data_IF_484419571026
#
_entry.id   IF_484419571026
#
_cell.length_a   1.000
_cell.length_b   1.000
_cell.length_c   1.000
_cell.angle_alpha   90.00
_cell.angle_beta   90.00
_cell.angle_gamma   90.00
#
_symmetry.space_group_name_H-M   'P 1'
#
loop_
_entity.id
_entity.type
_entity.pdbx_description
1 polymer ?
#
# COMPACT_ATOMS: atom_id res chain seq x y z
N UNK A 1 13.54 -14.73 2.54
CA UNK A 1 12.72 -13.51 3.32
C UNK A 1 11.64 -14.07 3.67
N UNK A 2 10.98 -14.52 3.36
CA UNK A 2 9.10 -15.21 3.24
C UNK A 2 9.44 -16.40 4.74
N UNK A 3 10.40 -17.25 4.06
CA UNK A 3 10.75 -17.96 5.11
C UNK A 3 10.83 -17.43 6.65
N UNK A 4 11.98 -16.49 6.97
CA UNK A 4 12.06 -15.80 7.98
C UNK A 4 11.36 -15.24 8.56
N UNK A 5 10.19 -14.51 8.53
CA UNK A 5 9.35 -13.77 8.72
C UNK A 5 8.63 -14.59 9.01
N UNK A 6 8.20 -15.72 7.97
CA UNK A 6 6.85 -16.50 8.59
C UNK A 6 7.34 -17.41 9.88
N UNK A 7 8.47 -17.89 10.50
CA UNK A 7 8.97 -18.12 11.46
C UNK A 7 9.05 -17.28 12.48
N UNK A 8 9.52 -15.99 12.34
CA UNK A 8 9.63 -14.94 13.55
C UNK A 8 7.64 -14.73 13.68
N UNK A 9 6.76 -14.63 12.96
CA UNK A 9 5.63 -14.87 13.29
C UNK A 9 4.92 -16.30 13.84
N UNK A 10 5.47 -17.33 13.66
CA UNK A 10 4.99 -19.00 14.42
C UNK A 10 5.49 -18.51 16.10
N UNK A 11 6.86 -18.07 16.12
CA UNK A 11 7.87 -17.60 17.23
C UNK A 11 7.00 -16.87 18.25
N UNK A 12 5.91 -15.64 17.82
CA UNK A 12 5.21 -14.87 18.07
C UNK A 12 6.66 -13.70 19.07
N UNK A 13 7.16 -14.03 17.45
CA UNK A 13 8.20 -12.61 17.84
C UNK A 13 7.60 -11.07 17.03
N UNK A 14 6.92 -11.18 15.99
CA UNK A 14 5.73 -10.49 15.50
C UNK A 14 4.64 -10.89 15.27
N UNK A 15 3.48 -10.24 14.99
CA UNK A 15 2.07 -10.23 14.09
C UNK A 15 2.09 -10.47 12.81
N UNK A 16 2.87 -9.76 12.03
CA UNK A 16 2.95 -9.91 10.45
C UNK A 16 4.26 -8.81 10.21
N UNK A 17 4.93 -8.89 9.31
CA UNK A 17 5.55 -8.21 8.24
C UNK A 17 5.52 -8.34 7.06
N UNK A 18 6.02 -7.41 6.45
CA UNK A 18 5.71 -7.30 4.92
C UNK A 18 6.86 -7.49 4.25
N UNK A 19 6.97 -8.53 3.23
CA UNK A 19 8.33 -8.86 2.66
C UNK A 19 8.39 -8.36 1.53
N UNK A 20 9.07 -7.77 0.64
CA UNK A 20 8.75 -7.11 -0.49
C UNK A 20 10.08 -8.00 -1.51
N UNK A 21 9.88 -7.47 -3.05
CA UNK A 21 10.76 -7.67 -3.85
C UNK A 21 10.82 -6.42 -4.98
N UNK A 22 11.61 -6.44 -5.73
CA UNK A 22 11.62 -5.95 -7.41
C UNK A 22 11.51 -6.44 -8.14
N UNK A 23 11.49 -5.92 -9.21
CA UNK A 23 11.99 -5.92 -10.90
C UNK A 23 12.43 -4.97 -11.80
N UNK A 24 13.11 -5.65 -12.51
CA UNK A 24 13.95 -4.65 -13.17
C UNK A 24 13.16 -4.88 -14.83
N UNK A 25 13.03 -3.71 -15.57
CA UNK A 25 12.27 -3.75 -16.68
C UNK A 25 13.55 -3.09 -17.41
N UNK A 26 14.21 -3.10 -18.79
CA UNK A 26 15.23 -2.78 -19.58
C UNK A 26 14.14 -2.37 -21.09
N UNK A 27 14.84 -1.42 -21.73
CA UNK A 27 14.28 -0.98 -22.38
C UNK A 27 15.21 -0.16 -23.76
N UNK A 28 14.94 -0.66 -25.02
CA UNK A 28 16.32 -0.03 -26.01
C UNK A 28 15.84 1.33 -26.38
N UNK A 29 14.92 1.76 -25.68
CA UNK A 29 14.73 3.42 -25.82
C UNK A 29 14.03 4.06 -24.72
N UNK A 30 14.43 5.10 -24.60
CA UNK A 30 13.38 6.08 -23.23
C UNK A 30 11.71 6.09 -23.14
N UNK A 31 11.59 5.84 -22.38
CA UNK A 31 10.48 4.88 -21.72
C UNK A 31 9.46 5.97 -21.64
N UNK A 32 8.30 6.42 -22.15
CA UNK A 32 7.11 8.04 -22.68
C UNK A 32 6.76 7.36 -20.57
N UNK A 33 6.70 8.27 -19.83
CA UNK A 33 6.52 8.60 -19.00
C UNK A 33 5.14 8.89 -18.83
N UNK A 34 4.83 10.43 -20.06
CA UNK A 34 3.37 10.79 -19.99
C UNK A 34 2.37 9.46 -20.36
N UNK A 35 3.11 8.58 -21.39
CA UNK A 35 2.32 7.00 -21.63
C UNK A 35 1.71 6.48 -20.73
N UNK A 36 2.59 6.37 -20.09
CA UNK A 36 2.59 5.42 -18.47
C UNK A 36 1.54 5.77 -17.69
N UNK A 37 1.87 6.96 -17.47
CA UNK A 37 0.74 7.51 -16.69
C UNK A 37 -1.18 7.61 -17.34
N UNK A 38 -1.11 7.64 -18.34
CA UNK A 38 -2.50 7.44 -19.19
C UNK A 38 -2.59 6.43 -18.97
N UNK A 39 -1.95 5.28 -19.19
CA UNK A 39 -2.34 3.72 -19.25
C UNK A 39 -2.50 3.52 -17.84
N UNK A 40 -1.82 4.17 -16.81
CA UNK A 40 -2.35 3.83 -15.29
C UNK A 40 -3.48 4.48 -14.56
N UNK A 41 -4.19 5.61 -15.34
CA UNK A 41 -5.32 6.43 -15.50
C UNK A 41 -6.41 5.37 -15.85
N UNK A 42 -6.23 4.51 -17.18
CA UNK A 42 -7.21 3.95 -17.73
C UNK A 42 -7.50 2.25 -16.42
N UNK A 43 -6.35 2.15 -15.92
CA UNK A 43 -6.01 0.50 -15.40
C UNK A 43 -6.81 0.76 -14.01
N UNK A 44 -6.67 2.24 -13.69
CA UNK A 44 -6.56 1.89 -11.93
C UNK A 44 -7.84 2.97 -11.52
N UNK A 45 -8.43 3.48 -12.55
CA UNK A 45 -9.29 4.24 -12.51
C UNK A 45 -9.23 5.65 -10.98
N UNK A 46 -9.81 5.66 -9.90
CA UNK A 46 -9.72 6.64 -8.69
C UNK A 46 -8.50 6.86 -7.95
N UNK A 47 -7.18 6.27 -8.60
CA UNK A 47 -6.31 6.20 -7.77
C UNK A 47 -5.71 7.49 -8.11
N UNK A 48 -4.14 7.75 -6.66
CA UNK A 48 -3.43 8.30 -6.75
C UNK A 48 -2.87 8.61 -7.53
N UNK A 49 -2.76 8.53 -8.87
CA UNK A 49 -1.50 8.95 -10.00
C UNK A 49 -0.29 10.44 -9.63
N UNK A 50 1.10 9.82 -9.51
CA UNK A 50 2.26 10.66 -9.37
C UNK A 50 3.48 10.24 -10.29
N UNK A 51 4.10 11.43 -10.47
CA UNK A 51 5.46 10.98 -10.72
C UNK A 51 6.06 12.26 -10.38
N UNK A 52 7.28 12.17 -9.76
CA UNK A 52 8.12 12.81 -8.90
C UNK A 52 9.68 12.16 -9.43
N UNK A 53 10.98 12.82 -10.31
CA UNK A 53 12.06 12.69 -9.47
C UNK A 53 12.41 11.23 -10.54
N UNK A 54 11.39 10.35 -11.28
CA UNK A 54 11.50 9.41 -12.01
C UNK A 54 11.08 8.60 -11.50
N UNK A 55 10.22 8.55 -10.02
CA UNK A 55 9.40 7.85 -8.88
C UNK A 55 7.92 8.15 -9.91
N UNK A 56 7.39 6.84 -10.59
CA UNK A 56 5.86 6.63 -10.88
C UNK A 56 5.15 5.88 -10.26
N UNK A 57 3.54 6.21 -10.13
CA UNK A 57 2.88 5.38 -9.52
C UNK A 57 1.27 5.95 -9.72
N UNK A 58 0.67 4.59 -9.44
CA UNK A 58 -0.74 4.87 -9.19
C UNK A 58 -1.37 3.95 -7.91
N UNK A 59 -1.39 4.93 -6.96
CA UNK A 59 -1.92 4.16 -5.59
C UNK A 59 -3.13 3.92 -5.46
N UNK A 60 -3.57 2.97 -4.75
CA UNK A 60 -5.30 3.17 -4.69
C UNK A 60 -5.37 3.48 -2.78
N UNK A 61 -4.15 3.12 -2.28
CA UNK A 61 -4.71 3.70 -0.38
C UNK A 61 -4.09 4.87 -0.44
N UNK A 62 -5.36 5.33 0.38
CA UNK A 62 -5.13 7.11 0.73
C UNK A 62 -4.19 6.72 2.53
N UNK A 63 -2.69 7.35 2.40
CA UNK A 63 -2.68 7.27 3.50
C UNK A 63 -2.92 8.09 5.03
N UNK A 64 -3.14 9.22 4.54
CA UNK A 64 -3.99 10.34 5.04
C UNK A 64 -4.85 11.76 4.39
N UNK A 65 -5.22 12.33 4.58
CA UNK A 65 -5.49 13.91 4.04
C UNK A 65 -6.33 14.68 4.97
N UNK A 66 -6.19 15.97 5.36
CA UNK A 66 -6.29 16.73 6.02
C UNK A 66 -6.96 18.00 5.73
N UNK A 67 -8.07 18.40 5.94
CA UNK A 67 -8.77 19.70 4.47
C UNK A 67 -9.77 19.99 6.33
N UNK A 68 -9.05 21.44 6.66
CA UNK A 68 -9.22 22.31 7.52
C UNK A 68 -9.52 21.25 8.68
N UNK A 69 -10.51 21.47 9.40
CA UNK A 69 -10.29 20.34 10.48
C UNK A 69 -10.65 18.66 10.28
N UNK A 70 -11.03 18.11 9.38
CA UNK A 70 -11.23 16.78 8.78
C UNK A 70 -9.95 16.09 8.78
N UNK A 71 -9.89 15.26 9.56
CA UNK A 71 -8.56 14.14 8.92
C UNK A 71 -9.27 12.47 8.27
N UNK A 72 -9.14 12.12 7.45
CA UNK A 72 -9.28 10.96 7.04
C UNK A 72 -8.20 9.83 6.67
N UNK A 73 -8.22 8.73 6.24
CA UNK A 73 -7.56 7.55 6.54
C UNK A 73 -8.27 6.40 5.49
N UNK A 74 -7.84 6.05 4.57
CA UNK A 74 -8.31 4.95 4.16
C UNK A 74 -7.54 3.59 3.81
N UNK A 75 -7.00 2.67 4.89
CA UNK A 75 -6.47 1.65 4.60
C UNK A 75 -6.42 0.77 4.01
N UNK A 76 -5.87 -0.54 3.22
CA UNK A 76 -5.64 -1.46 2.77
C UNK A 76 -4.94 -2.65 2.82
N UNK A 77 -5.73 -3.61 3.33
CA UNK A 77 -5.06 -4.70 3.34
C UNK A 77 -5.81 -5.91 3.16
N UNK A 78 -5.54 -7.40 3.25
CA UNK A 78 -5.78 -8.36 2.81
C UNK A 78 -5.99 -8.24 1.09
N UNK A 79 -5.92 -9.50 0.31
CA UNK A 79 -5.80 -9.48 -1.31
C UNK A 79 -6.47 -10.31 -1.52
N UNK A 80 -7.09 -10.37 -2.86
CA UNK A 80 -7.46 -11.48 -3.87
C UNK A 80 -7.49 -11.13 -5.21
N UNK A 81 -7.11 -12.02 -5.95
CA UNK A 81 -7.03 -11.84 -7.42
C UNK A 81 -8.38 -11.16 -7.81
N UNK A 82 -8.34 -10.47 -8.70
CA UNK A 82 -9.48 -9.84 -9.94
C UNK A 82 -9.26 -10.42 -10.99
N UNK A 83 -10.08 -11.51 -11.79
CA UNK A 83 -10.10 -11.70 -13.24
C UNK A 83 -10.82 -10.97 -14.40
N UNK A 84 -11.82 -10.04 -13.84
CA UNK A 84 -12.24 -9.66 -14.71
C UNK A 84 -13.53 -10.34 -15.04
N UNK A 85 -13.76 -11.30 -14.60
CA UNK A 85 -15.10 -12.11 -14.97
C UNK A 85 -15.92 -11.59 -13.52
N UNK A 86 -16.79 -10.46 -13.89
CA UNK A 86 -18.06 -10.19 -12.80
C UNK A 86 -18.36 -11.20 -11.41
N UNK A 87 -18.70 -12.37 -12.31
CA UNK A 87 -19.10 -13.65 -11.22
C UNK A 87 -18.01 -14.05 -10.01
N UNK A 88 -17.08 -14.19 -10.54
CA UNK A 88 -15.97 -15.10 -10.23
C UNK A 88 -15.40 -14.21 -9.24
N UNK A 89 -15.39 -12.65 -9.79
CA UNK A 89 -15.00 -11.59 -8.94
C UNK A 89 -15.72 -11.08 -7.87
N UNK A 90 -17.48 -11.36 -7.66
CA UNK A 90 -17.91 -11.52 -6.89
C UNK A 90 -17.99 -12.51 -5.53
N UNK A 91 -17.74 -13.55 -6.28
CA UNK A 91 -17.77 -15.01 -5.32
C UNK A 91 -15.73 -14.99 -4.81
N UNK A 92 -14.90 -13.88 -5.29
CA UNK A 92 -13.76 -13.82 -4.76
C UNK A 92 -13.48 -12.98 -3.32
N UNK A 93 -14.49 -12.03 -3.84
CA UNK A 93 -14.79 -10.66 -2.89
C UNK A 93 -15.75 -11.29 -1.50
N UNK A 94 -16.69 -12.42 -2.14
CA UNK A 94 -17.33 -12.65 -0.82
C UNK A 94 -16.84 -13.78 0.14
N UNK A 95 -15.37 -13.94 -0.74
CA UNK A 95 -14.33 -15.27 0.18
C UNK A 95 -13.50 -14.37 0.70
N UNK A 96 -12.73 -12.96 0.19
CA UNK A 96 -12.33 -12.60 1.01
C UNK A 96 -12.50 -11.93 1.97
N UNK A 97 -14.11 -11.24 2.06
CA UNK A 97 -15.07 -10.48 3.58
C UNK A 97 -14.98 -11.78 4.23
N UNK A 98 -15.20 -12.94 3.60
CA UNK A 98 -15.43 -14.59 5.04
C UNK A 98 -14.18 -14.55 5.65
N UNK A 99 -12.86 -14.38 5.20
CA UNK A 99 -11.43 -14.81 5.56
C UNK A 99 -10.66 -13.84 6.95
N UNK A 100 -10.98 -14.43 8.13
CA UNK A 100 -10.84 -14.55 8.98
C UNK A 100 -9.14 -13.54 9.44
N UNK A 101 -8.26 -14.67 8.35
CA UNK A 101 -6.92 -14.11 8.53
C UNK A 101 -6.75 -12.98 7.67
N UNK A 102 -7.81 -12.43 6.60
CA UNK A 102 -7.71 -11.14 5.85
C UNK A 102 -8.36 -10.49 7.12
N UNK A 103 -9.75 -10.62 7.34
CA UNK A 103 -10.09 -9.24 8.92
C UNK A 103 -9.39 -9.45 9.59
N UNK A 104 -8.40 -10.04 10.36
CA UNK A 104 -7.55 -9.96 11.28
C UNK A 104 -6.17 -9.32 10.86
N UNK A 105 -5.54 -9.50 9.48
CA UNK A 105 -4.51 -8.50 9.05
C UNK A 105 -5.15 -6.90 8.41
N UNK A 106 -6.21 -7.09 8.22
CA UNK A 106 -6.80 -5.57 8.20
C UNK A 106 -6.86 -5.19 9.29
N UNK A 107 -7.33 -5.42 10.52
CA UNK A 107 -8.01 -5.03 11.48
C UNK A 107 -6.49 -4.68 12.23
N UNK A 108 -5.32 -4.85 12.07
CA UNK A 108 -4.20 -4.50 12.89
C UNK A 108 -3.92 -3.30 12.29
N UNK A 109 -4.07 -3.26 10.96
CA UNK A 109 -3.65 -1.50 10.04
C UNK A 109 -4.76 -0.64 10.71
N UNK A 110 -6.17 -1.02 10.86
CA UNK A 110 -7.35 -0.01 11.55
C UNK A 110 -6.70 0.53 12.66
N UNK A 111 -6.43 -0.55 13.81
CA UNK A 111 -5.79 -0.39 15.07
C UNK A 111 -4.89 0.78 15.33
N UNK A 112 -3.85 0.18 14.40
CA UNK A 112 -3.05 0.94 14.27
C UNK A 112 -2.81 2.68 14.07
N UNK A 113 -3.48 3.27 12.71
CA UNK A 113 -3.94 4.14 12.33
C UNK A 113 -4.89 4.96 13.15
N UNK A 114 -6.07 4.68 14.23
CA UNK A 114 -6.84 4.71 15.01
C UNK A 114 -6.02 5.34 15.99
N UNK A 115 -5.26 4.01 16.57
CA UNK A 115 -4.82 4.82 17.88
C UNK A 115 -3.36 6.01 17.80
N UNK A 116 -2.94 5.58 16.63
CA UNK A 116 -1.86 6.88 16.07
C UNK A 116 -2.42 8.06 15.71
N UNK A 117 -3.98 8.13 15.25
CA UNK A 117 -4.47 9.49 15.22
C UNK A 117 -4.98 10.27 16.19
N UNK A 118 -6.10 9.08 17.19
CA UNK A 118 -6.61 9.48 18.03
C UNK A 118 -6.66 10.66 18.99
N UNK A 119 -4.88 10.84 19.52
CA UNK A 119 -4.32 11.61 19.85
C UNK A 119 -5.02 12.73 20.04
N UNK A 120 -5.04 12.83 18.32
CA UNK A 120 -5.10 14.48 18.04
C UNK A 120 -6.45 14.64 17.44
N UNK A 121 -7.36 13.81 17.51
CA UNK A 121 -8.77 14.21 17.32
C UNK A 121 -9.60 14.15 18.40
N UNK A 122 -10.45 15.10 18.23
CA UNK A 122 -11.67 15.42 19.35
C UNK A 122 -12.98 13.91 19.36
N UNK A 123 -12.68 13.49 17.99
CA UNK A 123 -13.26 12.25 17.78
C UNK A 123 -12.63 11.84 16.56
N UNK A 124 -12.68 10.17 16.53
CA UNK A 124 -11.90 9.45 15.19
C UNK A 124 -12.67 8.24 14.68
N UNK A 125 -14.00 7.69 13.98
CA UNK A 125 -14.62 6.97 14.18
C UNK A 125 -13.88 6.38 12.45
N UNK A 126 -14.85 5.17 12.62
CA UNK A 126 -14.29 3.87 11.09
C UNK A 126 -15.46 3.31 10.70
N UNK A 127 -15.35 2.77 9.74
CA UNK A 127 -16.50 1.87 9.26
C UNK A 127 -16.84 0.84 9.96
N UNK A 128 -17.77 0.46 10.09
CA UNK A 128 -17.92 -1.21 11.10
C UNK A 128 -17.45 -2.32 10.61
N UNK A 129 -17.66 -2.10 9.56
CA UNK A 129 -17.78 -3.05 8.58
C UNK A 129 -16.59 -3.01 7.30
N UNK A 130 -15.38 -3.80 7.10
CA UNK A 130 -14.58 -3.32 5.60
C UNK A 130 -15.33 -3.53 4.37
N UNK A 131 -15.44 -2.84 3.34
CA UNK A 131 -15.61 -2.82 2.06
C UNK A 131 -14.51 -3.76 0.84
N UNK A 132 -15.26 -4.64 -0.11
CA UNK A 132 -14.44 -4.14 -1.04
C UNK A 132 -13.92 -3.51 -2.02
N UNK A 133 -12.39 -2.92 -1.91
CA UNK A 133 -11.88 -1.86 -2.63
C UNK A 133 -11.34 -2.95 -3.83
N UNK A 134 -11.90 -2.78 -5.25
CA UNK A 134 -11.15 -3.16 -6.47
C UNK A 134 -9.95 -2.27 -7.06
N UNK A 135 -8.90 -2.94 -7.57
CA UNK A 135 -7.97 -1.98 -8.10
C UNK A 135 -7.50 -2.87 -9.11
N UNK A 136 -7.57 -2.31 -10.45
CA UNK A 136 -6.84 -3.60 -11.61
C UNK A 136 -7.01 -5.03 -11.69
N UNK A 137 -6.08 -5.40 -11.18
CA UNK A 137 -5.85 -6.72 -11.04
C UNK A 137 -6.13 -7.58 -9.62
N UNK A 138 -6.45 -6.51 -8.98
CA UNK A 138 -6.89 -7.37 -7.28
C UNK A 138 -7.86 -6.77 -6.84
N UNK A 139 -8.35 -7.04 -5.14
CA UNK A 139 -9.27 -6.65 -4.43
C UNK A 139 -8.76 -6.88 -3.34
N UNK A 140 -9.03 -5.41 -2.45
CA UNK A 140 -8.76 -5.40 -0.94
C UNK A 140 -9.68 -5.14 -0.03
N UNK A 141 -9.82 -5.11 1.16
CA UNK A 141 -11.13 -4.93 1.91
C UNK A 141 -9.84 -3.85 2.52
N UNK A 142 -10.49 -2.61 2.42
CA UNK A 142 -10.75 -1.10 2.81
C UNK A 142 -12.17 -0.50 3.56
N UNK A 143 -11.19 -0.08 4.85
CA UNK A 143 -12.39 0.54 6.30
C UNK A 143 -11.75 2.49 5.95
N UNK A 144 -12.94 3.06 5.58
CA UNK A 144 -12.37 4.47 6.01
C UNK A 144 -12.45 4.89 7.12
N UNK A 145 -11.45 5.95 7.93
CA UNK A 145 -11.23 6.04 8.46
C UNK A 145 -11.55 7.74 8.67
N UNK A 146 -12.57 8.80 9.48
CA UNK A 146 -13.18 10.02 9.32
C UNK A 146 -12.50 10.76 11.06
N UNK A 147 -12.43 11.89 11.39
CA UNK A 147 -12.20 12.00 12.39
C UNK A 147 -12.09 14.09 12.23
N UNK A 148 -12.36 14.52 13.48
CA UNK A 148 -12.03 15.61 14.09
C UNK A 148 -11.00 16.11 14.62
N UNK A 149 -9.70 16.92 13.89
CA UNK A 149 -8.79 17.26 14.71
C UNK A 149 -8.66 18.34 15.98
N UNK A 150 -8.05 17.76 17.25
CA UNK A 150 -7.94 18.88 18.36
C UNK A 150 -6.93 20.00 17.68
N UNK A 151 -7.19 21.35 18.43
CA UNK A 151 -6.14 21.92 18.81
C UNK A 151 -4.97 21.50 19.77
N UNK A 152 -4.12 22.28 19.76
CA UNK A 152 -3.14 22.49 18.70
C UNK A 152 -3.31 21.68 17.07
N UNK A 153 -3.83 22.01 16.11
CA UNK A 153 -3.59 21.20 14.86
C UNK A 153 -2.83 20.26 13.91
N UNK A 154 -2.87 19.33 14.58
CA UNK A 154 -1.72 18.17 13.36
C UNK A 154 -1.46 18.96 12.90
N UNK A 155 -0.04 18.83 11.90
CA UNK A 155 0.31 19.04 10.23
C UNK A 155 0.07 18.07 9.29
N UNK A 156 -0.44 18.16 8.38
CA UNK A 156 -0.50 16.40 7.30
C UNK A 156 0.37 16.10 7.35
N UNK A 157 1.89 16.70 7.34
CA UNK A 157 3.65 16.18 7.61
C UNK A 157 3.76 15.48 8.34
N UNK A 158 3.48 16.37 9.54
CA UNK A 158 3.25 15.10 10.95
C UNK A 158 2.32 13.97 10.93
N UNK A 159 1.41 14.01 10.33
CA UNK A 159 0.12 12.17 10.66
C UNK A 159 1.01 11.99 9.49
N UNK A 160 1.63 11.56 8.16
CA UNK A 160 1.95 11.05 7.17
C UNK A 160 3.08 10.32 8.09
N UNK A 161 4.18 11.20 8.64
CA UNK A 161 5.50 10.60 9.55
C UNK A 161 5.02 9.69 10.36
N UNK A 162 3.99 10.16 11.21
CA UNK A 162 3.63 8.81 12.30
C UNK A 162 3.33 7.76 11.71
N UNK A 163 2.20 7.57 10.78
CA UNK A 163 1.42 6.58 9.93
C UNK A 163 2.63 5.52 9.03
N UNK A 164 3.88 6.49 8.93
CA UNK A 164 4.32 5.66 7.76
C UNK A 164 5.56 4.84 8.00
N UNK A 165 6.11 3.58 7.79
CA UNK A 165 4.92 2.84 7.41
C UNK A 165 4.11 2.19 8.26
N UNK A 166 2.71 1.77 7.60
CA UNK A 166 1.93 1.31 8.27
C UNK A 166 2.09 -0.25 8.16
N UNK A 167 1.39 -0.63 8.85
CA UNK A 167 1.50 -2.30 9.14
C UNK A 167 1.15 -3.19 7.51
N UNK A 168 0.36 -2.36 7.17
CA UNK A 168 -0.05 -2.72 5.81
C UNK A 168 1.54 -2.76 4.94
N UNK A 169 2.72 -2.06 5.48
CA UNK A 169 3.80 -2.04 4.37
C UNK A 169 4.90 -2.72 5.30
N UNK A 170 5.15 -2.53 6.64
CA UNK A 170 5.87 -2.54 7.52
C UNK A 170 5.59 -4.07 8.14
N UNK A 171 4.55 -3.84 8.85
CA UNK A 171 4.17 -4.83 9.33
C UNK A 171 4.17 -4.61 11.13
N UNK A 172 3.94 -5.97 11.61
CA UNK A 172 3.45 -5.20 13.37
C UNK A 172 3.97 -6.35 14.67
N UNK A 173 4.98 -5.94 15.67
CA UNK A 173 4.90 -4.33 15.79
C UNK A 173 5.95 -4.14 15.02
N UNK A 174 6.34 -2.28 14.91
CA UNK A 174 6.65 -2.30 13.95
C UNK A 174 8.13 -2.18 13.93
N UNK A 175 8.53 -1.78 15.02
CA UNK A 175 10.38 -1.79 15.28
C UNK A 175 10.87 -2.99 14.44
N UNK A 176 10.11 -4.43 15.68
CA UNK A 176 10.56 -5.72 15.07
C UNK A 176 10.18 -5.92 13.83
N UNK A 177 9.38 -5.59 13.03
CA UNK A 177 9.38 -6.46 11.44
C UNK A 177 10.07 -5.26 10.82
N UNK A 178 10.55 -3.83 10.73
CA UNK A 178 11.67 -3.24 10.05
C UNK A 178 12.69 -3.83 10.75
N UNK A 179 13.27 -3.62 11.49
CA UNK A 179 14.69 -5.08 11.50
C UNK A 179 14.74 -6.00 10.74
N UNK A 180 13.34 -7.19 10.50
CA UNK A 180 13.31 -8.03 9.99
C UNK A 180 13.49 -7.80 8.62
N UNK A 181 12.94 -6.83 8.13
CA UNK A 181 13.14 -6.25 6.66
C UNK A 181 14.25 -5.85 6.33
N UNK A 182 14.85 -5.15 6.98
CA UNK A 182 16.36 -4.90 6.82
C UNK A 182 17.34 -5.97 6.75
N UNK A 183 17.09 -7.16 7.33
CA UNK A 183 17.79 -7.88 7.63
C UNK A 183 17.70 -9.26 6.44
N UNK A 184 16.36 -9.11 6.00
CA UNK A 184 16.15 -10.87 5.30
C UNK A 184 15.69 -9.99 3.47
N UNK A 185 15.47 -8.90 3.85
CA UNK A 185 14.35 -8.47 2.26
C UNK A 185 16.04 -8.42 0.91
N UNK A 186 16.91 -7.83 1.43
CA UNK A 186 18.14 -8.19 0.68
C UNK A 186 17.70 -7.04 -0.63
N UNK A 187 17.05 -5.67 0.01
CA UNK A 187 16.94 -4.39 -1.21
C UNK A 187 16.81 -3.25 -0.53
N UNK A 188 17.35 -2.15 -1.11
CA UNK A 188 16.66 -1.14 -0.74
C UNK A 188 15.68 -0.53 -1.35
N UNK A 189 14.09 0.23 -0.11
CA UNK A 189 13.16 -0.01 -0.66
C UNK A 189 13.23 1.47 -1.02
N UNK A 190 14.41 2.29 -0.68
CA UNK A 190 13.81 3.71 -1.80
C UNK A 190 12.61 4.87 -1.35
N UNK A 191 11.68 4.81 -2.12
CA UNK A 191 10.78 5.94 -1.97
C UNK A 191 9.28 4.89 -1.89
N UNK A 192 9.61 3.45 -2.11
CA UNK A 192 8.24 2.43 -2.36
C UNK A 192 8.11 2.26 -0.73
N UNK A 193 6.31 1.99 -0.34
CA UNK A 193 6.24 2.34 1.35
C UNK A 193 6.13 3.24 1.74
N UNK A 194 7.02 4.56 1.20
CA UNK A 194 6.84 5.31 1.87
C UNK A 194 5.35 6.61 1.61
N UNK A 195 5.44 7.60 1.89
CA UNK A 195 4.37 8.53 2.05
C UNK A 195 4.89 9.44 0.82
N UNK A 196 3.76 10.03 -0.25
CA UNK A 196 3.62 10.74 -1.39
C UNK A 196 2.64 11.43 -1.71
N UNK A 197 2.60 12.78 -2.03
CA UNK A 197 1.61 13.51 -1.62
C UNK A 197 1.73 15.21 -2.04
N UNK A 198 1.21 16.05 -1.43
CA UNK A 198 1.07 16.98 -1.50
C UNK A 198 0.48 18.10 0.03
N UNK A 199 0.85 19.38 0.23
CA UNK A 199 0.74 20.30 1.15
C UNK A 199 0.72 21.23 0.81
N UNK A 200 -0.25 22.07 1.88
CA UNK A 200 -0.43 23.51 1.50
C UNK A 200 0.28 24.57 2.62
N UNK A 201 0.55 25.72 3.06
CA UNK A 201 0.99 26.34 3.86
C UNK A 201 -0.31 26.70 5.03
N UNK A 202 -1.54 26.08 4.92
CA UNK A 202 -2.41 26.10 6.25
C UNK A 202 -2.24 24.43 6.81
N UNK A 203 -1.57 23.52 6.32
CA UNK A 203 -1.43 21.95 6.78
C UNK A 203 -2.63 20.92 6.48
N UNK A 204 -3.06 21.59 5.31
CA UNK A 204 -4.03 20.62 4.71
C UNK A 204 -3.13 19.88 3.74
N UNK A 205 -3.67 18.82 2.87
CA UNK A 205 -2.79 17.88 2.04
C UNK A 205 -3.58 16.61 1.58
N UNK A 206 -3.05 16.12 0.92
CA UNK A 206 -3.44 14.55 0.61
C UNK A 206 -1.76 13.66 0.63
N UNK A 207 -1.52 12.74 1.30
CA UNK A 207 -0.58 11.65 1.18
C UNK A 207 -1.56 10.19 0.90
N UNK A 208 -0.41 9.72 -0.46
CA UNK A 208 -1.44 8.27 -0.33
C UNK A 208 -0.07 7.43 -0.37
N UNK A 209 -0.06 6.07 0.10
CA UNK A 209 0.96 5.56 0.25
C UNK A 209 1.91 4.75 -0.89
N UNK A 210 3.16 4.98 -1.28
CA UNK A 210 3.93 4.72 -2.41
C UNK A 210 4.16 3.48 -3.05
N UNK A 211 2.83 2.96 -3.04
CA UNK A 211 2.45 1.43 -3.95
C UNK A 211 2.14 1.23 -5.37
N UNK A 212 2.08 0.44 -6.33
CA UNK A 212 2.12 0.23 -7.47
C UNK A 212 2.63 1.15 -8.49
N UNK A 213 4.25 1.41 -7.64
CA UNK A 213 5.23 1.98 -8.36
C UNK A 213 6.14 1.31 -9.13
N UNK A 214 6.71 2.59 -10.04
CA UNK A 214 8.43 1.99 -10.44
C UNK A 214 9.04 3.25 -10.43
N UNK A 215 10.37 3.16 -10.13
CA UNK A 215 11.74 3.86 -9.93
C UNK A 215 12.57 4.03 -11.96
N UNK A 216 12.39 4.85 -12.17
CA UNK A 216 12.81 5.03 -13.55
C UNK A 216 14.59 5.99 -13.18
N UNK A 217 15.32 5.25 -13.71
CA UNK A 217 16.78 5.89 -14.72
C UNK A 217 16.45 7.00 -14.79
N UNK A 218 17.80 7.80 -15.28
CA UNK A 218 17.59 9.13 -15.69
C UNK A 218 17.36 9.28 -17.15
N UNK A 219 18.17 7.97 -17.92
CA UNK A 219 18.03 8.00 -19.62
C UNK A 219 16.56 7.24 -19.96
N UNK A 220 15.66 6.70 -18.71
CA UNK A 220 14.14 6.27 -18.80
C UNK A 220 14.34 4.66 -19.74
N UNK A 221 15.61 4.55 -19.93
CA UNK A 221 16.18 3.32 -20.23
C UNK A 221 15.70 1.78 -19.35
N UNK A 222 15.63 1.99 -18.43
CA UNK A 222 15.23 0.81 -16.86
C UNK A 222 14.23 1.78 -15.84
N UNK A 223 13.16 0.76 -15.49
CA UNK A 223 12.47 0.86 -14.79
C UNK A 223 12.54 -0.40 -13.55
N UNK A 224 12.97 -0.01 -12.66
CA UNK A 224 12.38 -0.56 -11.38
C UNK A 224 11.44 -0.70 -10.45
N UNK A 225 10.60 -1.99 -10.49
CA UNK A 225 9.20 -1.74 -10.21
C UNK A 225 9.38 -2.70 -8.46
N UNK A 226 8.20 -2.36 -8.03
CA UNK A 226 8.58 -2.93 -6.46
C UNK A 226 6.89 -3.58 -6.07
N UNK A 227 7.09 -4.69 -5.29
CA UNK A 227 5.76 -5.30 -4.78
C UNK A 227 5.93 -5.76 -3.09
N UNK A 228 4.99 -6.08 -2.78
CA UNK A 228 5.55 -7.13 -1.64
C UNK A 228 3.71 -7.82 -1.28
N UNK A 229 4.14 -8.95 0.19
CA UNK A 229 3.03 -9.32 0.56
C UNK A 229 3.30 -9.24 2.12
N UNK A 230 2.08 -8.93 2.99
CA UNK A 230 1.76 -9.52 4.07
C UNK A 230 1.89 -11.32 4.40
N UNK A 231 3.60 -11.05 5.20
CA UNK A 231 3.77 -12.56 5.69
C UNK A 231 3.01 -12.62 7.42
N UNK A 232 2.37 -13.81 7.49
CA UNK A 232 1.88 -14.08 8.79
C UNK A 232 1.87 -15.85 8.78
N UNK A 233 1.44 -16.16 9.60
CA UNK A 233 1.98 -17.95 10.11
C UNK A 233 1.67 -18.37 8.84
N UNK A 234 0.71 -18.45 8.72
CA UNK A 234 0.09 -19.80 7.08
C UNK A 234 0.54 -19.03 5.76
N UNK A 235 1.54 -17.85 5.96
CA UNK A 235 1.54 -17.40 4.18
C UNK A 235 2.43 -18.56 3.85
N UNK A 236 2.33 -19.60 2.88
CA UNK A 236 3.17 -19.61 2.01
C UNK A 236 3.99 -19.53 0.66
N UNK A 237 5.49 -19.54 1.07
CA UNK A 237 6.66 -18.79 0.32
C UNK A 237 5.85 -18.47 -1.75
N UNK A 238 5.42 -20.40 -2.32
CA UNK A 238 4.95 -19.87 -3.57
C UNK A 238 3.91 -19.22 -3.84
N UNK A 239 2.59 -18.95 -2.95
CA UNK A 239 1.42 -18.08 -2.99
C UNK A 239 1.50 -16.77 -2.94
N UNK A 240 2.81 -16.39 -1.73
CA UNK A 240 3.23 -14.70 -1.62
C UNK A 240 4.09 -14.37 -3.12
N UNK A 241 4.75 -15.21 -3.30
CA UNK A 241 5.22 -14.91 -4.47
C UNK A 241 4.37 -14.87 -5.83
N UNK A 242 2.77 -15.23 -6.01
CA UNK A 242 2.10 -15.05 -6.54
C UNK A 242 1.25 -14.05 -6.56
N UNK A 243 1.26 -13.54 -5.62
CA UNK A 243 0.46 -12.50 -4.95
C UNK A 243 1.29 -11.31 -5.63
N UNK A 244 3.07 -10.72 -5.68
CA UNK A 244 3.48 -10.07 -5.80
C UNK A 244 3.77 -9.72 -7.23
N UNK A 245 3.77 -11.01 -8.21
CA UNK A 245 3.53 -10.72 -9.39
C UNK A 245 2.05 -10.59 -9.94
N UNK A 246 1.23 -10.88 -9.36
CA UNK A 246 -0.58 -10.22 -9.55
C UNK A 246 -0.52 -8.92 -9.46
N UNK A 247 0.39 -7.85 -8.67
CA UNK A 247 0.42 -6.44 -7.83
C UNK A 247 1.41 -6.02 -8.59
N UNK A 248 2.52 -6.53 -9.33
CA UNK A 248 3.50 -6.29 -10.39
C UNK A 248 2.53 -5.74 -11.78
N UNK A 249 1.65 -6.86 -12.54
CA UNK A 249 1.33 -6.74 -13.64
C UNK A 249 0.61 -5.29 -14.10
N UNK A 250 -0.01 -4.46 -13.85
CA UNK A 250 -0.56 -3.42 -13.63
C UNK A 250 0.52 -2.13 -14.05
N UNK A 251 1.77 -1.88 -13.33
CA UNK A 251 2.62 -1.23 -13.60
C UNK A 251 3.25 -2.14 -14.94
N UNK A 252 3.72 -3.02 -15.00
CA UNK A 252 4.48 -3.95 -15.53
C UNK A 252 4.04 -3.81 -17.06
N UNK A 253 2.81 -3.88 -17.16
CA UNK A 253 1.69 -3.96 -18.20
C UNK A 253 1.60 -2.01 -18.95
N UNK A 254 1.57 -1.47 -17.94
CA UNK A 254 1.66 0.21 -18.19
C UNK A 254 2.94 1.06 -18.73
N UNK A 255 4.30 -0.05 -18.93
CA UNK A 255 5.35 0.35 -19.10
C UNK A 255 5.29 -0.65 -20.53
N UNK A 256 5.30 -1.53 -20.55
CA UNK A 256 5.37 -2.30 -21.58
C UNK A 256 4.17 -2.34 -22.95
N UNK A 257 3.40 -1.90 -22.79
CA UNK A 257 2.46 -1.82 -23.98
C UNK A 257 3.12 -0.70 -24.23
N UNK A 258 2.65 -0.91 -26.18
CA UNK A 258 3.42 -0.47 -27.30
C UNK A 258 2.11 1.20 -27.12
#
# INVERSE_FOLDING_TARGET
>A
AVEAARTAVRNGELTKAVIARDVFVDSDGPIDIHAVLLRLRSSFGTSYRYSFDGFVGASPELLVAIHDDEITSHPLAGTTPRTGDPIKDADLAARLMASTKNQIEHRVVIDMVHDTLLPHCSYLDWEAEPSVVQVANVQHLGTQLVGKLSEPRMHIVDAALALSPTPALGGFPRDAALQLIARYEGMNRDRYGGAIGWFDSQGNGVFAVAIRCAQFNRSRTQARLFAGGGIVADSEPLDELAETRAKLQAMLAAITAP
#
